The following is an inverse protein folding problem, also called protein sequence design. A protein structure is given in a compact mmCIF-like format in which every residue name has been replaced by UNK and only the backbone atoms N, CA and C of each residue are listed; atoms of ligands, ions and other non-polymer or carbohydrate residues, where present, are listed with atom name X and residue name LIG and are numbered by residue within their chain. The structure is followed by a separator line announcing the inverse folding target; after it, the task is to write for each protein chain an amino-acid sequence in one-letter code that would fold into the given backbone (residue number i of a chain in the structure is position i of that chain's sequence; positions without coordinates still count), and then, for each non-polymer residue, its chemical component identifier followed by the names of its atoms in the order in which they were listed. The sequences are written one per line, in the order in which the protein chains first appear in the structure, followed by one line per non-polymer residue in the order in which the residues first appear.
data_IF_434431776639
#
_entry.id   IF_434431776639
#
_cell.length_a   1.000
_cell.length_b   1.000
_cell.length_c   1.000
_cell.angle_alpha   90.00
_cell.angle_beta   90.00
_cell.angle_gamma   90.00
#
_symmetry.space_group_name_H-M   'P 1'
#
loop_
_entity.id
_entity.type
_entity.pdbx_description
1 polymer ?
#
# COMPACT_ATOMS: atom_id res chain seq x y z
N UNK A 1 21.18 -6.68 0.43
CA UNK A 1 20.04 -7.90 0.79
C UNK A 1 20.20 -7.81 2.69
N UNK A 2 19.14 -8.31 2.71
CA UNK A 2 19.37 -8.88 4.60
C UNK A 2 19.78 -10.58 4.18
N UNK A 3 20.84 -11.03 4.99
CA UNK A 3 20.50 -12.81 5.21
C UNK A 3 19.79 -13.13 6.10
N UNK A 4 19.14 -12.08 6.91
CA UNK A 4 18.40 -12.68 8.41
C UNK A 4 17.18 -13.06 7.30
N UNK A 5 16.85 -12.21 6.80
CA UNK A 5 15.24 -12.01 6.20
C UNK A 5 15.14 -12.33 4.68
N UNK A 6 14.05 -12.88 4.19
CA UNK A 6 13.81 -12.87 2.63
C UNK A 6 12.31 -12.17 2.47
N UNK A 7 12.81 -11.06 1.30
CA UNK A 7 11.43 -10.65 1.18
C UNK A 7 10.68 -10.59 0.32
N UNK A 8 9.22 -10.13 0.57
CA UNK A 8 8.40 -10.73 -0.79
C UNK A 8 8.44 -10.63 -2.32
N UNK A 9 9.37 -9.43 -2.47
CA UNK A 9 10.09 -9.73 -3.88
C UNK A 9 10.58 -10.49 -4.25
N UNK A 10 11.76 -11.03 -3.11
CA UNK A 10 12.47 -11.70 -3.22
C UNK A 10 11.93 -13.44 -3.82
N UNK A 11 11.13 -13.41 -3.30
CA UNK A 11 10.18 -14.76 -3.23
C UNK A 11 9.90 -15.37 -4.69
N UNK A 12 8.97 -13.69 -5.38
CA UNK A 12 8.19 -13.64 -6.51
C UNK A 12 9.60 -13.74 -7.62
N UNK A 13 10.80 -13.01 -7.51
CA UNK A 13 11.78 -13.33 -8.54
C UNK A 13 12.49 -14.52 -8.22
N UNK A 14 12.75 -15.49 -7.11
CA UNK A 14 12.87 -17.19 -7.09
C UNK A 14 11.88 -17.25 -8.14
N UNK A 15 10.45 -17.53 -7.91
CA UNK A 15 9.76 -18.15 -8.44
C UNK A 15 9.70 -17.99 -9.72
N UNK A 16 9.66 -16.75 -10.34
CA UNK A 16 9.78 -16.18 -11.60
C UNK A 16 10.96 -17.02 -12.42
N UNK A 17 12.47 -16.35 -11.83
CA UNK A 17 13.11 -17.41 -12.08
C UNK A 17 14.72 -17.32 -11.36
N UNK A 18 15.05 -18.62 -10.64
CA UNK A 18 16.00 -19.15 -9.94
C UNK A 18 17.24 -18.25 -10.00
N UNK A 19 17.62 -18.87 -11.49
CA UNK A 19 19.03 -17.80 -11.42
C UNK A 19 19.04 -15.98 -11.20
N UNK A 20 17.98 -15.88 -11.22
CA UNK A 20 17.60 -14.16 -11.34
C UNK A 20 17.79 -13.62 -10.01
N UNK A 21 17.32 -14.43 -9.41
CA UNK A 21 17.42 -14.38 -8.03
C UNK A 21 18.88 -14.88 -7.53
N UNK A 22 19.59 -15.73 -7.51
CA UNK A 22 20.43 -16.08 -7.06
C UNK A 22 21.76 -14.94 -7.70
N UNK A 23 21.41 -14.47 -8.52
CA UNK A 23 22.74 -13.37 -9.40
C UNK A 23 22.41 -12.20 -8.65
N UNK A 24 21.22 -11.78 -8.28
CA UNK A 24 20.54 -10.65 -6.93
C UNK A 24 20.97 -10.46 -6.07
N UNK A 25 21.17 -11.60 -5.72
CA UNK A 25 21.36 -11.98 -4.29
C UNK A 25 22.80 -12.65 -3.88
N UNK A 26 23.92 -13.04 -4.09
CA UNK A 26 24.88 -13.47 -4.28
C UNK A 26 25.94 -12.53 -5.23
N UNK A 27 25.85 -12.02 -6.53
CA UNK A 27 26.39 -11.06 -7.59
C UNK A 27 26.13 -9.33 -7.02
N UNK A 28 25.25 -9.26 -6.16
CA UNK A 28 24.57 -7.76 -6.23
C UNK A 28 24.16 -7.13 -7.51
N UNK A 29 23.86 -8.34 -9.03
CA UNK A 29 23.21 -7.84 -10.17
C UNK A 29 22.37 -7.07 -9.79
N UNK A 30 22.34 -5.71 -10.70
CA UNK A 30 20.97 -5.22 -10.72
C UNK A 30 20.52 -4.80 -12.12
N UNK A 31 18.89 -4.69 -11.90
CA UNK A 31 18.42 -4.32 -12.64
C UNK A 31 18.44 -3.90 -13.74
N UNK A 32 18.48 -4.03 -14.91
CA UNK A 32 18.51 -3.15 -16.37
C UNK A 32 17.43 -2.29 -16.56
N UNK A 33 15.96 -2.58 -15.91
CA UNK A 33 14.70 -1.77 -15.70
C UNK A 33 14.84 -0.64 -14.76
N UNK A 34 16.04 0.32 -14.56
CA UNK A 34 15.91 0.84 -13.34
C UNK A 34 14.36 2.14 -13.55
N UNK A 35 14.37 2.74 -14.96
CA UNK A 35 13.59 3.51 -15.28
C UNK A 35 12.48 3.35 -14.91
N UNK A 36 11.48 2.42 -15.49
CA UNK A 36 10.20 1.98 -15.14
C UNK A 36 9.37 1.44 -13.88
N UNK A 37 10.83 0.88 -13.54
CA UNK A 37 10.90 0.50 -11.47
C UNK A 37 10.50 1.96 -11.04
N UNK A 38 11.37 2.93 -11.18
CA UNK A 38 11.19 4.93 -10.69
C UNK A 38 9.98 5.19 -11.28
N UNK A 39 9.21 5.23 -12.48
CA UNK A 39 8.49 5.52 -12.87
C UNK A 39 6.97 4.82 -12.00
N UNK A 40 7.71 3.25 -11.81
CA UNK A 40 6.04 2.95 -11.08
C UNK A 40 5.92 3.46 -9.81
N UNK A 41 6.88 3.28 -9.16
CA UNK A 41 7.28 3.87 -7.87
C UNK A 41 6.74 5.45 -7.51
N UNK A 42 7.13 5.88 -8.69
CA UNK A 42 6.17 7.59 -8.34
C UNK A 42 4.77 7.25 -8.98
N UNK A 43 4.40 6.88 -9.27
CA UNK A 43 3.09 6.46 -9.77
C UNK A 43 2.33 5.75 -8.37
N UNK A 44 2.71 4.87 -8.19
CA UNK A 44 2.23 4.39 -6.50
C UNK A 44 1.93 5.41 -5.46
N UNK A 45 3.04 6.31 -5.22
CA UNK A 45 3.35 6.91 -4.31
C UNK A 45 1.71 7.96 -4.22
N UNK A 46 2.11 8.89 -5.77
CA UNK A 46 0.82 9.30 -6.04
C UNK A 46 -0.34 8.93 -5.93
N UNK A 47 -0.40 7.55 -6.08
CA UNK A 47 -1.86 6.81 -6.00
C UNK A 47 -1.85 7.24 -4.77
N UNK A 48 -1.22 6.45 -3.82
CA UNK A 48 -0.95 6.33 -2.08
C UNK A 48 -1.73 7.71 -2.00
N UNK A 49 -1.68 8.80 -2.21
CA UNK A 49 -1.68 10.31 -1.67
C UNK A 49 -3.49 10.05 -1.90
N UNK A 50 -3.72 9.53 -2.83
CA UNK A 50 -5.22 9.65 -3.41
C UNK A 50 -6.16 8.56 -2.40
N UNK A 51 -5.50 7.68 -2.34
CA UNK A 51 -6.43 6.68 -1.62
C UNK A 51 -6.07 7.15 0.05
N UNK A 52 -4.89 7.65 0.50
CA UNK A 52 -5.02 7.96 1.83
C UNK A 52 -6.21 9.36 2.12
N UNK A 53 -6.01 10.35 1.09
CA UNK A 53 -7.36 11.23 0.85
C UNK A 53 -8.84 10.55 0.63
N UNK A 54 -8.82 9.67 0.07
CA UNK A 54 -10.44 9.10 0.35
C UNK A 54 -10.35 8.22 0.99
N UNK A 55 -9.90 7.83 2.06
CA UNK A 55 -9.23 6.87 3.40
C UNK A 55 -10.07 8.01 4.44
N UNK A 56 -9.48 9.09 4.30
CA UNK A 56 -10.34 10.12 5.67
C UNK A 56 -11.43 10.82 5.05
N UNK A 57 -11.81 10.64 4.25
CA UNK A 57 -13.03 11.57 3.83
C UNK A 57 -14.06 10.70 3.94
N UNK A 58 -13.78 9.07 3.87
CA UNK A 58 -14.83 8.11 3.85
C UNK A 58 -14.74 7.97 5.37
N UNK A 59 -13.73 7.72 6.32
CA UNK A 59 -13.68 7.86 7.45
C UNK A 59 -14.49 9.62 8.34
N UNK A 60 -14.27 10.18 8.05
CA UNK A 60 -14.91 11.22 8.53
C UNK A 60 -16.68 11.34 7.87
N UNK A 61 -17.05 10.76 6.18
CA UNK A 61 -18.37 10.36 6.16
C UNK A 61 -19.32 9.85 7.40
N UNK A 62 -18.15 8.89 7.62
CA UNK A 62 -19.13 7.66 8.88
C UNK A 62 -18.95 8.51 9.93
N UNK A 63 -18.29 9.02 10.48
CA UNK A 63 -18.25 10.02 11.99
C UNK A 63 -19.08 11.01 11.54
N UNK A 64 -19.74 11.17 10.95
CA UNK A 64 -20.57 12.41 9.80
C UNK A 64 -22.04 11.80 10.03
N UNK A 65 -22.29 10.46 9.92
CA UNK A 65 -23.39 9.52 9.61
C UNK A 65 -23.84 9.21 11.08
N UNK A 66 -22.96 8.51 12.10
CA UNK A 66 -22.70 8.38 13.08
C UNK A 66 -23.26 9.34 14.54
N UNK A 67 -22.73 10.98 14.28
CA UNK A 67 -23.56 11.87 15.17
C UNK A 67 -24.59 12.30 14.50
N UNK A 68 -25.06 12.37 13.11
CA UNK A 68 -26.55 12.48 12.81
C UNK A 68 -27.62 11.37 13.63
N UNK A 69 -27.18 10.01 13.51
CA UNK A 69 -27.66 9.02 14.00
C UNK A 69 -28.08 9.23 15.76
N UNK A 70 -26.99 9.33 16.00
CA UNK A 70 -27.25 9.60 17.78
C UNK A 70 -28.20 10.87 18.32
N UNK A 71 -27.90 11.88 17.10
CA UNK A 71 -29.25 13.32 17.13
C UNK A 71 -30.39 12.74 17.48
N UNK A 72 -30.84 12.06 16.09
CA UNK A 72 -32.18 11.37 15.64
C UNK A 72 -32.40 10.53 17.19
N UNK A 73 -32.16 9.56 17.24
CA UNK A 73 -32.16 8.78 18.63
C UNK A 73 -32.38 9.15 19.59
N UNK A 74 -31.67 10.66 19.93
CA UNK A 74 -32.01 11.86 21.11
C UNK A 74 -33.20 12.22 21.16
N UNK A 75 -33.37 13.12 20.25
CA UNK A 75 -34.96 13.77 19.79
C UNK A 75 -35.80 12.93 19.85
N UNK A 76 -35.78 11.35 19.42
CA UNK A 76 -36.86 10.69 19.41
C UNK A 76 -36.87 10.00 20.89
N UNK A 77 -36.15 10.15 21.50
CA UNK A 77 -36.59 9.92 22.99
C UNK A 77 -36.84 11.32 23.93
N UNK A 78 -36.60 12.00 23.74
CA UNK A 78 -36.35 13.42 24.42
C UNK A 78 -38.24 14.15 23.72
N UNK A 79 -39.07 13.43 22.37
CA UNK A 79 -40.49 14.08 22.48
C UNK A 79 -41.24 12.81 23.03
#
# INVERSE_FOLDING_TARGET
MSDYWIRASEISNYVYCRRSWWLKRQRGAVSRNVRELKRGTRYHQQHGRTVWQAVWLRRLAFVVLFVLAVFITFQMMTR
#
